data_IF_306259791143
#
_entry.id   IF_306259791143
#
_cell.length_a   1.000
_cell.length_b   1.000
_cell.length_c   1.000
_cell.angle_alpha   90.00
_cell.angle_beta   90.00
_cell.angle_gamma   90.00
#
_symmetry.space_group_name_H-M   'P 1'
#
loop_
_entity.id
_entity.type
_entity.pdbx_description
1 polymer ?
#
# COMPACT_ATOMS: atom_id res chain seq x y z
N UNK A 1 15.82 39.44 28.69
CA UNK A 1 14.52 38.51 29.66
C UNK A 1 15.71 37.21 29.46
N UNK A 2 16.33 36.80 30.95
CA UNK A 2 17.46 35.94 30.07
C UNK A 2 16.59 34.40 31.08
N UNK A 3 16.99 32.96 29.79
CA UNK A 3 16.99 31.83 30.27
C UNK A 3 16.85 31.46 31.63
N UNK A 4 16.45 30.30 32.60
CA UNK A 4 16.91 29.50 33.91
C UNK A 4 17.62 28.53 33.30
N UNK A 5 18.71 27.86 33.95
CA UNK A 5 19.28 26.88 33.85
C UNK A 5 18.55 25.31 34.45
N UNK A 6 19.16 24.61 34.04
CA UNK A 6 18.99 23.09 34.57
C UNK A 6 19.23 22.94 35.96
N UNK A 7 18.84 22.61 36.85
CA UNK A 7 18.95 21.65 37.91
C UNK A 7 18.56 20.02 37.89
N UNK A 8 19.60 19.24 38.11
CA UNK A 8 19.65 17.93 37.94
C UNK A 8 19.51 16.92 39.54
N UNK A 9 18.35 15.80 38.71
CA UNK A 9 18.24 14.48 39.37
C UNK A 9 17.98 14.56 41.19
N UNK A 10 16.65 13.95 41.69
CA UNK A 10 16.91 12.98 43.18
C UNK A 10 15.39 11.84 42.25
N UNK A 11 16.62 10.75 42.87
CA UNK A 11 15.80 9.43 42.72
C UNK A 11 14.87 9.38 43.88
N UNK A 12 13.30 9.23 43.92
CA UNK A 12 12.45 8.76 44.97
C UNK A 12 11.45 7.24 44.77
N UNK A 13 11.99 6.24 44.88
CA UNK A 13 11.13 4.98 45.18
C UNK A 13 10.00 5.59 46.25
N UNK A 14 8.73 4.69 45.28
CA UNK A 14 7.64 4.52 46.23
C UNK A 14 6.92 3.41 45.68
N UNK A 15 6.84 2.30 46.06
CA UNK A 15 6.11 1.19 45.88
C UNK A 15 4.67 1.50 46.04
N UNK A 16 3.70 1.44 45.26
CA UNK A 16 2.46 1.35 45.29
C UNK A 16 1.77 0.32 44.18
N UNK A 17 1.55 -1.11 44.43
CA UNK A 17 0.49 -1.77 43.72
C UNK A 17 -0.89 -1.39 43.41
N UNK A 18 -0.87 -0.98 42.27
CA UNK A 18 -2.32 -1.26 41.34
C UNK A 18 -2.82 -2.31 40.64
N UNK A 19 -4.00 -2.70 41.45
CA UNK A 19 -4.61 -4.14 41.14
C UNK A 19 -5.56 -3.45 39.88
N UNK A 20 -5.27 -3.13 38.80
CA UNK A 20 -6.06 -3.10 38.01
C UNK A 20 -7.21 -3.91 37.15
N UNK A 21 -8.69 -3.81 37.30
CA UNK A 21 -9.44 -4.40 36.73
C UNK A 21 -9.26 -5.01 35.24
N UNK A 22 -9.20 -5.90 34.55
CA UNK A 22 -9.22 -5.95 33.47
C UNK A 22 -10.87 -6.00 32.68
N UNK A 23 -10.77 -4.64 32.41
CA UNK A 23 -12.24 -4.06 31.31
C UNK A 23 -11.58 -4.89 30.03
N UNK A 24 -12.48 -5.57 29.56
CA UNK A 24 -12.73 -5.87 28.33
C UNK A 24 -11.46 -5.82 27.08
N UNK A 25 -10.12 -6.71 26.53
CA UNK A 25 -9.28 -6.30 25.46
C UNK A 25 -10.30 -6.37 24.34
N UNK A 26 -10.21 -5.42 23.50
CA UNK A 26 -10.38 -5.57 21.94
C UNK A 26 -9.33 -6.21 21.56
N UNK A 27 -9.75 -7.57 20.78
CA UNK A 27 -8.60 -7.88 20.52
C UNK A 27 -7.57 -7.37 19.63
N UNK A 28 -6.22 -7.64 20.05
CA UNK A 28 -5.02 -6.58 19.52
C UNK A 28 -5.19 -7.06 17.63
N UNK A 29 -5.10 -5.96 16.78
CA UNK A 29 -4.98 -5.87 15.92
C UNK A 29 -4.16 -6.51 14.92
N UNK A 30 -4.70 -7.86 14.15
CA UNK A 30 -4.39 -8.84 13.63
C UNK A 30 -3.51 -8.45 12.55
N UNK A 31 -2.32 -8.38 12.89
CA UNK A 31 -1.02 -7.68 12.05
C UNK A 31 -0.43 -8.68 11.50
N UNK A 32 -0.26 -9.19 10.56
CA UNK A 32 0.91 -9.84 9.60
C UNK A 32 2.26 -9.65 10.12
N UNK A 33 2.91 -10.79 10.67
CA UNK A 33 4.57 -10.51 11.17
C UNK A 33 5.02 -10.08 9.48
N UNK A 34 6.27 -9.51 9.82
CA UNK A 34 6.90 -8.29 8.87
C UNK A 34 7.55 -8.97 8.23
N UNK A 35 7.99 -10.25 9.54
CA UNK A 35 9.13 -11.58 8.60
C UNK A 35 8.97 -12.79 8.95
N UNK A 36 8.42 -13.73 7.83
CA UNK A 36 7.57 -14.86 7.90
C UNK A 36 8.94 -16.40 8.63
N UNK A 37 8.19 -16.77 8.96
CA UNK A 37 8.51 -17.70 9.36
C UNK A 37 8.73 -19.18 8.37
N UNK A 38 10.30 -19.21 8.39
CA UNK A 38 10.25 -20.44 7.16
C UNK A 38 10.05 -21.75 7.62
N UNK A 39 10.84 -21.86 8.83
CA UNK A 39 10.48 -22.92 9.63
C UNK A 39 8.94 -23.54 9.21
N UNK A 40 8.28 -22.86 9.39
CA UNK A 40 7.04 -23.08 9.56
C UNK A 40 6.36 -23.60 8.73
N UNK A 41 6.03 -25.16 9.10
CA UNK A 41 4.95 -26.16 7.86
C UNK A 41 3.24 -25.56 8.05
N UNK A 42 3.43 -24.96 6.70
CA UNK A 42 1.93 -24.68 6.37
C UNK A 42 0.53 -26.09 6.66
N UNK A 43 -0.50 -25.55 6.87
CA UNK A 43 -1.56 -26.69 6.29
C UNK A 43 -2.21 -26.52 5.00
N UNK A 44 -2.54 -28.09 4.76
CA UNK A 44 -3.09 -28.06 3.72
C UNK A 44 -4.43 -27.36 3.31
N UNK A 45 -4.63 -26.54 2.27
CA UNK A 45 -5.70 -25.69 1.72
C UNK A 45 -6.83 -26.52 0.55
N UNK A 46 -6.03 -27.81 0.32
CA UNK A 46 -6.68 -27.89 -1.06
C UNK A 46 -5.54 -27.93 -2.23
N UNK A 47 -5.84 -27.86 -3.78
CA UNK A 47 -5.46 -28.19 -4.63
C UNK A 47 -6.60 -27.36 -5.80
N UNK A 48 -8.05 -26.02 -5.03
CA UNK A 48 -8.12 -25.54 -5.97
C UNK A 48 -8.42 -24.41 -5.61
N UNK A 49 -9.02 -23.16 -6.63
CA UNK A 49 -8.84 -22.24 -5.87
C UNK A 49 -10.47 -22.29 -5.15
N UNK A 50 -10.57 -21.57 -4.51
CA UNK A 50 -11.89 -20.90 -3.41
C UNK A 50 -12.67 -20.14 -3.85
N UNK A 51 -13.97 -19.89 -3.16
CA UNK A 51 -15.20 -19.05 -4.21
C UNK A 51 -14.82 -17.68 -4.24
N UNK A 52 -13.83 -17.20 -3.00
CA UNK A 52 -13.21 -15.76 -3.59
C UNK A 52 -11.75 -16.13 -5.05
N UNK A 53 -11.80 -17.11 -5.27
CA UNK A 53 -10.79 -17.15 -6.54
C UNK A 53 -9.18 -16.98 -5.65
N UNK A 54 -9.06 -17.38 -4.35
CA UNK A 54 -8.03 -17.57 -3.96
C UNK A 54 -7.04 -19.29 -4.05
N UNK A 55 -6.16 -19.14 -4.45
CA UNK A 55 -5.47 -20.41 -4.79
C UNK A 55 -5.07 -20.85 -3.12
N UNK A 56 -4.63 -22.04 -3.47
CA UNK A 56 -4.51 -22.61 -2.03
C UNK A 56 -2.78 -22.22 -1.74
N UNK A 57 -1.85 -22.47 -2.68
CA UNK A 57 -0.43 -21.57 -3.08
C UNK A 57 -0.54 -20.49 -1.86
N UNK A 58 -1.26 -19.22 -2.06
CA UNK A 58 -1.46 -17.93 -1.38
C UNK A 58 -1.80 -18.37 -0.14
N UNK A 59 -2.89 -19.33 0.52
CA UNK A 59 -3.14 -19.63 2.33
C UNK A 59 -1.35 -20.15 2.63
N UNK A 60 -1.02 -20.95 2.08
CA UNK A 60 -0.21 -21.55 2.63
C UNK A 60 1.53 -20.16 2.38
N UNK A 61 1.08 -19.87 1.67
CA UNK A 61 2.42 -18.85 1.77
C UNK A 61 2.34 -17.94 3.13
N UNK A 62 1.01 -17.04 2.86
CA UNK A 62 0.74 -16.25 3.78
C UNK A 62 0.63 -16.99 5.36
N UNK A 63 0.40 -18.03 5.64
CA UNK A 63 0.67 -19.14 7.05
C UNK A 63 1.63 -18.77 7.60
N UNK A 64 2.71 -18.11 6.83
CA UNK A 64 4.23 -18.25 7.92
C UNK A 64 4.27 -16.60 8.27
N UNK A 65 3.32 -15.81 7.58
CA UNK A 65 3.45 -14.40 7.81
C UNK A 65 2.17 -14.14 9.62
N UNK A 66 1.33 -15.41 9.87
CA UNK A 66 0.89 -15.45 11.06
C UNK A 66 1.33 -15.02 11.95
N UNK A 67 1.14 -14.44 13.40
CA UNK A 67 1.26 -14.49 14.35
C UNK A 67 1.23 -15.39 15.38
N UNK A 68 2.02 -16.01 15.89
CA UNK A 68 2.49 -17.46 16.78
C UNK A 68 1.24 -17.92 17.31
N UNK A 69 0.58 -17.21 17.94
CA UNK A 69 -1.43 -17.50 18.69
C UNK A 69 -1.80 -17.51 17.59
N UNK A 70 -2.02 -17.17 16.72
CA UNK A 70 -2.75 -17.62 15.39
C UNK A 70 -1.95 -19.16 14.40
N UNK A 71 -1.14 -19.23 14.16
CA UNK A 71 -0.45 -20.35 13.86
C UNK A 71 -0.44 -21.74 14.38
N UNK A 72 -0.58 -21.11 15.79
CA UNK A 72 -0.84 -22.68 16.43
C UNK A 72 -2.38 -22.96 16.84
N UNK A 73 -3.23 -22.07 16.27
CA UNK A 73 -5.07 -22.22 16.21
C UNK A 73 -4.94 -23.54 14.70
N UNK A 74 -6.40 -23.81 14.96
CA UNK A 74 -7.09 -24.49 14.30
C UNK A 74 -6.54 -24.04 12.56
N UNK A 75 -6.81 -24.96 11.53
CA UNK A 75 -7.17 -24.37 10.19
C UNK A 75 -8.24 -23.65 9.60
N UNK A 76 -9.31 -24.13 10.76
CA UNK A 76 -10.40 -22.93 10.01
C UNK A 76 -10.34 -21.88 10.88
N UNK A 77 -9.39 -21.52 11.96
CA UNK A 77 -9.35 -20.14 12.39
C UNK A 77 -7.95 -19.04 11.44
N UNK A 78 -7.15 -20.00 11.09
CA UNK A 78 -6.15 -19.74 9.99
C UNK A 78 -6.58 -19.05 8.85
N UNK A 79 -7.57 -19.80 8.28
CA UNK A 79 -8.32 -19.67 7.33
C UNK A 79 -9.15 -18.34 7.13
N UNK A 80 -10.22 -18.40 7.95
CA UNK A 80 -10.79 -17.19 8.71
C UNK A 80 -9.64 -16.03 8.71
N UNK A 81 -8.97 -15.97 9.53
CA UNK A 81 -7.81 -14.75 9.60
C UNK A 81 -7.50 -14.19 8.13
N UNK A 82 -6.97 -15.38 7.24
CA UNK A 82 -6.34 -15.28 6.35
C UNK A 82 -7.21 -14.32 4.76
N UNK A 83 -8.47 -15.17 5.25
CA UNK A 83 -9.61 -14.58 4.41
C UNK A 83 -9.96 -13.45 4.48
N UNK A 84 -9.78 -13.07 5.61
CA UNK A 84 -10.47 -11.80 6.32
C UNK A 84 -9.39 -10.57 5.91
N UNK A 85 -8.19 -10.62 5.58
CA UNK A 85 -6.53 -9.83 5.06
C UNK A 85 -7.14 -10.22 3.65
N UNK A 86 -7.01 -11.25 3.23
CA UNK A 86 -6.93 -11.01 1.06
C UNK A 86 -8.10 -10.78 0.98
N UNK A 87 -9.25 -11.24 1.22
CA UNK A 87 -10.81 -10.84 0.96
C UNK A 87 -11.21 -9.82 1.39
N UNK A 88 -11.15 -9.05 2.83
CA UNK A 88 -11.48 -8.17 3.32
C UNK A 88 -12.87 -8.42 4.09
N UNK A 89 -13.27 -9.34 4.07
CA UNK A 89 -14.55 -9.81 4.61
C UNK A 89 -15.21 -9.47 5.72
N UNK A 90 -14.45 -7.92 6.21
CA UNK A 90 -15.16 -7.01 7.60
C UNK A 90 -15.45 -5.95 6.90
N UNK A 91 -16.98 -6.04 7.48
CA UNK A 91 -18.19 -4.98 6.81
C UNK A 91 -17.56 -3.31 6.89
N UNK A 92 -16.93 -3.09 7.37
CA UNK A 92 -15.62 -1.90 7.26
C UNK A 92 -15.06 -2.02 6.04
N UNK A 93 -14.20 -2.90 5.87
CA UNK A 93 -13.12 -2.90 4.59
C UNK A 93 -14.42 -3.10 3.47
N UNK A 94 -15.54 -4.04 3.75
CA UNK A 94 -16.42 -3.90 2.37
C UNK A 94 -16.98 -2.58 2.13
N UNK A 95 -17.51 -2.08 2.93
CA UNK A 95 -18.19 -0.57 3.38
C UNK A 95 -17.17 0.32 2.15
N UNK A 96 -15.81 0.35 2.28
CA UNK A 96 -14.51 1.25 2.46
C UNK A 96 -14.69 0.87 0.70
N UNK A 97 -14.24 -0.37 0.93
CA UNK A 97 -14.44 -0.92 -1.35
C UNK A 97 -15.51 -0.57 -1.83
N UNK A 98 -16.71 -0.50 -1.48
CA UNK A 98 -17.92 0.35 -2.17
C UNK A 98 -17.33 1.26 -2.36
N UNK A 99 -17.15 2.12 -1.79
CA UNK A 99 -17.20 3.98 -1.35
C UNK A 99 -15.81 4.24 -2.52
N UNK A 100 -14.91 3.36 -2.40
CA UNK A 100 -13.56 3.20 -3.75
C UNK A 100 -14.20 3.43 -4.67
N UNK A 101 -14.93 1.94 -5.03
CA UNK A 101 -15.43 1.76 -6.19
C UNK A 101 -16.82 2.64 -6.86
N UNK A 102 -17.12 3.33 -6.15
CA UNK A 102 -18.28 4.43 -6.57
C UNK A 102 -17.24 6.41 -6.74
N UNK A 103 -16.31 6.23 -6.07
CA UNK A 103 -15.68 7.41 -6.44
C UNK A 103 -14.76 7.08 -7.70
N UNK A 104 -14.36 5.99 -7.85
CA UNK A 104 -13.21 5.23 -9.00
C UNK A 104 -14.55 5.16 -10.60
N UNK A 105 -16.13 5.04 -10.23
CA UNK A 105 -16.61 5.46 -11.16
C UNK A 105 -17.04 6.32 -11.67
N UNK A 106 -16.70 7.53 -10.75
CA UNK A 106 -17.33 8.79 -10.49
C UNK A 106 -15.60 9.25 -11.10
N UNK A 107 -14.34 9.13 -11.00
CA UNK A 107 -13.42 9.44 -11.36
C UNK A 107 -13.50 9.13 -12.79
N UNK A 108 -13.73 8.05 -13.49
CA UNK A 108 -13.82 7.33 -14.54
C UNK A 108 -14.60 8.08 -15.88
N UNK A 109 -16.08 8.37 -15.07
CA UNK A 109 -17.17 8.72 -16.15
C UNK A 109 -17.11 10.27 -15.81
N UNK A 110 -16.72 11.22 -15.09
CA UNK A 110 -16.03 12.71 -15.02
C UNK A 110 -15.10 13.27 -15.57
N UNK A 111 -13.83 12.04 -16.07
CA UNK A 111 -12.57 12.31 -16.25
C UNK A 111 -11.88 11.07 -16.84
N UNK A 112 -12.33 11.08 -18.44
CA UNK A 112 -12.14 9.96 -19.48
C UNK A 112 -10.90 10.60 -19.84
N UNK A 113 -9.67 9.68 -19.63
CA UNK A 113 -8.18 9.86 -20.04
C UNK A 113 -7.82 10.87 -21.38
N UNK A 114 -8.68 9.99 -21.96
CA UNK A 114 -8.62 10.19 -23.51
C UNK A 114 -9.46 11.87 -23.95
N UNK A 115 -10.44 11.94 -23.38
CA UNK A 115 -10.88 13.43 -23.45
C UNK A 115 -10.17 14.68 -22.70
N UNK A 116 -9.00 14.10 -21.78
CA UNK A 116 -8.02 15.06 -21.60
C UNK A 116 -6.78 15.65 -22.57
N UNK A 117 -6.33 14.16 -22.81
CA UNK A 117 -5.41 14.42 -23.67
C UNK A 117 -5.77 15.14 -24.99
N UNK A 118 -7.53 15.13 -25.37
CA UNK A 118 -7.84 15.50 -26.49
C UNK A 118 -8.23 16.96 -26.49
N UNK A 119 -8.90 17.26 -24.83
CA UNK A 119 -9.04 18.29 -24.62
C UNK A 119 -7.76 19.54 -24.62
N UNK A 120 -6.76 19.02 -23.91
CA UNK A 120 -5.24 20.14 -23.89
C UNK A 120 -4.99 20.03 -25.36
N UNK A 121 -4.98 19.26 -26.22
CA UNK A 121 -5.05 19.04 -27.39
C UNK A 121 -5.75 20.57 -28.47
N UNK A 122 -6.84 20.74 -28.27
CA UNK A 122 -8.07 21.41 -28.42
C UNK A 122 -7.52 22.55 -27.98
N UNK A 123 -7.21 22.97 -26.85
CA UNK A 123 -7.38 23.99 -26.36
C UNK A 123 -6.14 24.58 -26.14
N UNK A 124 -4.87 24.14 -27.05
CA UNK A 124 -3.67 24.65 -27.01
C UNK A 124 -2.93 24.70 -25.26
N UNK A 125 -3.61 23.85 -24.77
CA UNK A 125 -2.70 23.69 -23.21
C UNK A 125 -1.86 22.81 -23.14
N UNK A 126 -0.56 23.59 -22.18
CA UNK A 126 0.32 22.74 -22.26
C UNK A 126 0.53 21.80 -21.15
N UNK A 127 0.32 20.68 -21.59
CA UNK A 127 0.26 19.17 -20.38
C UNK A 127 1.80 19.06 -20.05
N UNK A 128 2.10 18.83 -19.55
CA UNK A 128 3.41 18.39 -18.70
C UNK A 128 2.88 16.83 -18.66
N UNK A 129 3.84 15.91 -19.41
CA UNK A 129 4.13 14.02 -19.13
C UNK A 129 4.44 13.97 -18.19
N UNK A 130 3.43 13.00 -17.32
CA UNK A 130 3.41 12.24 -15.95
C UNK A 130 5.08 11.38 -15.93
N UNK A 131 5.35 11.14 -16.56
CA UNK A 131 6.76 10.68 -16.86
C UNK A 131 7.52 10.57 -18.37
N UNK A 132 8.98 10.95 -18.43
CA UNK A 132 9.71 10.77 -19.37
C UNK A 132 9.29 9.12 -20.56
N UNK A 133 8.74 8.47 -19.93
CA UNK A 133 8.81 7.39 -20.25
C UNK A 133 7.73 7.16 -20.88
N UNK A 134 6.67 7.85 -20.55
CA UNK A 134 5.30 7.36 -20.97
C UNK A 134 4.66 8.76 -22.41
N UNK A 135 4.22 7.81 -23.36
CA UNK A 135 3.77 8.78 -24.49
C UNK A 135 2.34 9.25 -23.79
N UNK A 136 1.50 8.37 -22.97
CA UNK A 136 0.20 8.70 -22.66
C UNK A 136 0.00 8.87 -21.02
N UNK A 137 1.64 9.80 -20.27
CA UNK A 137 0.42 10.38 -18.93
C UNK A 137 -0.21 11.80 -19.09
N UNK A 138 -0.47 12.34 -18.60
CA UNK A 138 -0.73 13.59 -17.55
C UNK A 138 -0.64 13.70 -16.61
N UNK A 139 -0.04 15.04 -16.29
CA UNK A 139 0.20 15.39 -14.76
C UNK A 139 -1.01 15.58 -14.08
N UNK A 140 -1.71 15.20 -12.82
CA UNK A 140 -2.57 15.56 -12.52
C UNK A 140 -3.07 16.96 -12.19
N UNK A 141 -1.73 17.83 -11.71
CA UNK A 141 -1.62 19.13 -10.94
C UNK A 141 -1.90 20.63 -12.06
N UNK A 142 -1.89 19.94 -12.98
CA UNK A 142 -2.25 20.59 -14.68
C UNK A 142 -3.58 21.06 -14.94
N UNK A 143 -4.57 19.92 -14.26
CA UNK A 143 -6.04 20.12 -13.68
C UNK A 143 -6.51 20.48 -12.68
N UNK A 144 -5.77 21.30 -12.00
CA UNK A 144 -5.94 22.24 -10.73
C UNK A 144 -6.50 21.26 -9.55
N UNK A 145 -6.19 19.78 -9.83
CA UNK A 145 -6.22 18.32 -8.48
C UNK A 145 -4.91 19.03 -7.13
N UNK A 146 -4.17 19.63 -7.32
CA UNK A 146 -3.08 19.60 -6.89
C UNK A 146 -3.48 19.91 -5.10
N UNK A 147 -4.39 20.94 -4.54
CA UNK A 147 -4.64 21.24 -3.28
C UNK A 147 -5.83 19.58 -2.90
N UNK A 148 -5.99 19.24 -3.83
CA UNK A 148 -7.09 18.07 -3.07
C UNK A 148 -5.91 16.51 -3.31
N UNK A 149 -5.24 16.58 -3.89
CA UNK A 149 -3.70 15.65 -3.67
C UNK A 149 -3.00 15.76 -2.67
N UNK A 150 -2.59 17.21 -2.51
CA UNK A 150 -1.94 17.25 -1.14
C UNK A 150 -2.69 16.94 0.23
N UNK A 151 -3.84 17.23 0.41
CA UNK A 151 -4.75 16.86 1.49
C UNK A 151 -4.97 15.25 0.96
N UNK A 152 -4.87 14.49 0.14
CA UNK A 152 -4.76 12.78 -0.27
C UNK A 152 -3.25 12.60 0.30
N UNK A 153 -2.34 12.93 0.57
CA UNK A 153 -1.10 12.69 0.70
C UNK A 153 -1.30 13.03 2.33
N UNK A 154 -1.42 13.88 2.84
CA UNK A 154 -1.16 14.32 4.60
C UNK A 154 -2.09 13.80 4.98
N UNK A 155 -3.74 13.76 4.62
CA UNK A 155 -4.87 12.93 5.42
C UNK A 155 -4.96 11.75 5.89
N UNK A 156 -4.50 11.24 4.32
CA UNK A 156 -4.60 9.49 4.40
C UNK A 156 -3.24 8.67 4.21
N UNK A 157 -2.67 9.11 3.52
CA UNK A 157 -1.08 8.45 3.06
C UNK A 157 -0.28 8.64 4.05
N UNK A 158 0.12 9.57 4.51
CA UNK A 158 0.76 9.71 5.58
C UNK A 158 0.78 8.77 7.10
N UNK A 159 -0.65 8.67 7.43
CA UNK A 159 -1.01 8.12 8.79
C UNK A 159 -0.83 6.45 8.47
N UNK A 160 -0.90 6.50 7.00
CA UNK A 160 -0.71 4.88 6.55
C UNK A 160 0.78 4.74 6.76
N UNK A 161 1.68 5.38 6.10
CA UNK A 161 2.88 5.01 6.17
C UNK A 161 3.39 5.48 7.44
N UNK A 162 3.10 6.38 8.02
CA UNK A 162 3.44 6.09 9.69
C UNK A 162 3.47 4.92 10.11
N UNK A 163 2.55 4.64 10.33
CA UNK A 163 1.73 3.25 11.16
C UNK A 163 2.55 2.16 10.53
N UNK A 164 3.00 1.84 9.70
CA UNK A 164 3.24 0.57 8.84
C UNK A 164 4.37 0.43 8.07
N UNK A 165 5.40 1.22 8.33
CA UNK A 165 6.31 1.59 7.92
C UNK A 165 7.28 2.68 8.44
N UNK A 166 7.09 2.76 9.88
CA UNK A 166 7.65 3.56 10.43
C UNK A 166 9.23 3.99 9.90
N UNK A 167 10.10 3.34 9.27
CA UNK A 167 11.79 3.48 8.89
C UNK A 167 11.39 4.29 7.88
N UNK A 168 10.26 4.58 6.72
CA UNK A 168 10.15 5.23 5.68
C UNK A 168 9.81 6.89 6.23
N UNK A 169 9.84 7.11 7.53
CA UNK A 169 9.75 8.24 7.82
C UNK A 169 9.07 9.61 7.41
N UNK A 170 7.49 9.17 7.72
CA UNK A 170 5.81 9.87 7.19
C UNK A 170 6.03 10.89 7.67
N UNK A 171 6.87 11.24 8.38
CA UNK A 171 6.77 12.80 8.67
C UNK A 171 7.64 13.95 7.74
N UNK A 172 7.61 13.63 6.82
CA UNK A 172 9.01 13.95 5.52
C UNK A 172 8.33 13.78 4.35
N UNK A 173 7.13 13.24 3.70
CA UNK A 173 6.23 13.33 2.81
C UNK A 173 5.73 14.67 2.29
N UNK A 174 6.50 15.57 1.93
CA UNK A 174 6.38 17.15 1.41
C UNK A 174 6.26 17.54 0.11
N UNK A 175 6.02 16.24 -0.35
CA UNK A 175 5.86 16.64 -1.88
C UNK A 175 5.62 15.49 -2.87
N UNK A 176 4.75 15.40 -4.07
CA UNK A 176 3.86 14.73 -4.66
C UNK A 176 3.98 14.76 -5.99
N UNK A 177 4.74 13.60 -6.80
CA UNK A 177 4.48 13.57 -7.95
C UNK A 177 3.04 12.96 -8.78
N UNK A 178 2.26 13.14 -9.14
CA UNK A 178 0.90 12.83 -9.61
C UNK A 178 0.44 12.64 -11.17
N UNK A 179 0.47 11.76 -11.40
CA UNK A 179 -0.01 11.46 -12.74
C UNK A 179 -1.11 10.19 -13.35
N UNK A 180 -1.60 10.14 -14.32
CA UNK A 180 -2.66 9.33 -14.57
C UNK A 180 -1.90 8.87 -16.00
N UNK A 181 -1.59 7.37 -16.09
CA UNK A 181 -1.10 6.78 -17.69
C UNK A 181 -2.57 5.83 -18.21
N UNK A 182 -2.41 6.03 -19.35
CA UNK A 182 -3.17 4.36 -20.52
C UNK A 182 -2.39 4.17 -20.91
N UNK A 183 -2.57 2.99 -21.04
CA UNK A 183 -1.94 1.84 -21.44
C UNK A 183 -2.95 1.14 -22.73
N UNK A 184 -2.04 0.70 -23.67
CA UNK A 184 -2.95 0.10 -25.68
C UNK A 184 -2.12 -1.23 -25.40
N UNK A 185 -2.79 -2.32 -25.76
CA UNK A 185 -2.23 -3.30 -26.23
C UNK A 185 -0.91 -3.43 -26.64
N UNK A 186 0.16 -4.22 -26.44
CA UNK A 186 1.50 -3.98 -27.09
C UNK A 186 2.28 -2.62 -26.29
N UNK A 187 1.59 -2.08 -24.94
CA UNK A 187 2.76 -1.31 -24.65
C UNK A 187 2.78 -1.44 -23.20
N UNK A 188 3.85 -1.15 -22.23
CA UNK A 188 4.11 -1.53 -21.59
C UNK A 188 5.77 -1.05 -20.48
N UNK A 189 5.92 -0.71 -19.53
CA UNK A 189 7.13 0.15 -19.09
C UNK A 189 8.39 -0.99 -19.24
N UNK A 190 9.38 -0.69 -19.25
CA UNK A 190 10.17 -1.75 -18.47
C UNK A 190 10.93 -1.37 -17.10
N UNK A 191 11.36 -2.79 -16.61
CA UNK A 191 11.83 -2.43 -15.24
C UNK A 191 12.69 -0.99 -14.91
N UNK A 192 12.38 0.09 -13.93
CA UNK A 192 12.66 0.89 -13.67
C UNK A 192 12.57 1.22 -11.85
N UNK A 193 13.24 1.88 -11.49
CA UNK A 193 13.11 2.45 -9.84
C UNK A 193 12.63 3.69 -10.26
N UNK A 194 11.43 4.15 -9.33
CA UNK A 194 10.63 5.32 -9.46
C UNK A 194 11.70 6.46 -8.42
N UNK A 195 11.75 7.52 -8.70
CA UNK A 195 12.48 8.74 -7.94
C UNK A 195 11.68 9.13 -6.90
N UNK A 196 10.81 8.38 -5.85
CA UNK A 196 10.14 8.70 -5.23
C UNK A 196 10.38 7.09 -3.83
N UNK A 197 10.29 7.89 -1.86
CA UNK A 197 10.50 7.28 -1.08
C UNK A 197 9.40 6.35 -1.03
N UNK A 198 7.87 6.61 -1.78
CA UNK A 198 6.68 5.77 -1.48
C UNK A 198 6.12 5.88 -3.58
N UNK A 199 5.77 5.06 -3.91
CA UNK A 199 5.15 4.66 -5.03
C UNK A 199 3.21 4.30 -4.85
N UNK A 200 2.22 5.06 -5.06
CA UNK A 200 1.47 4.55 -4.74
C UNK A 200 0.46 4.37 -6.51
N UNK A 201 0.31 3.37 -6.36
CA UNK A 201 -0.48 3.01 -8.41
C UNK A 201 -1.32 2.52 -7.44
N UNK A 202 -2.89 3.31 -7.77
CA UNK A 202 -4.09 3.02 -8.36
C UNK A 202 -4.93 2.51 -9.43
N UNK A 203 -5.48 1.66 -9.30
CA UNK A 203 -5.86 0.87 -10.58
C UNK A 203 -7.33 1.84 -11.48
N UNK A 204 -7.55 3.03 -11.98
CA UNK A 204 -8.59 3.42 -12.50
C UNK A 204 -9.12 3.23 -13.27
N UNK A 205 -8.83 1.93 -13.81
CA UNK A 205 -9.20 1.18 -15.12
C UNK A 205 -10.78 0.53 -15.05
N UNK A 206 -11.60 0.46 -15.82
CA UNK A 206 -12.98 -0.56 -16.21
C UNK A 206 -12.25 -1.77 -16.33
N UNK A 207 -13.04 -2.47 -17.36
CA UNK A 207 -12.65 -4.02 -17.57
C UNK A 207 -11.28 -3.59 -18.72
N UNK A 208 -10.18 -4.55 -18.06
CA UNK A 208 -9.23 -5.03 -19.21
C UNK A 208 -8.58 -6.07 -19.26
N UNK A 209 -7.24 -6.71 -19.65
CA UNK A 209 -7.25 -7.74 -19.48
C UNK A 209 -5.40 -7.56 -19.60
N UNK A 210 -4.61 -7.61 -18.67
CA UNK A 210 -3.48 -7.81 -18.93
C UNK A 210 -3.30 -6.97 -17.71
N UNK A 211 -2.18 -6.05 -17.75
CA UNK A 211 -1.55 -5.12 -17.22
C UNK A 211 -0.97 -5.11 -15.81
N UNK A 212 -0.36 -6.35 -15.69
CA UNK A 212 0.33 -6.53 -14.77
C UNK A 212 1.71 -5.67 -13.98
N UNK A 213 1.93 -5.94 -12.77
CA UNK A 213 2.88 -5.38 -12.00
C UNK A 213 3.82 -6.31 -11.62
N UNK A 214 5.30 -6.08 -12.18
CA UNK A 214 6.00 -7.10 -11.42
C UNK A 214 7.18 -6.21 -10.58
N UNK A 215 7.87 -6.91 -9.26
CA UNK A 215 8.29 -6.70 -8.39
C UNK A 215 9.59 -7.22 -8.74
N UNK A 216 10.72 -6.64 -8.57
CA UNK A 216 12.25 -7.27 -8.67
C UNK A 216 12.90 -7.17 -7.36
N UNK A 217 12.27 -7.39 -6.46
CA UNK A 217 12.96 -7.13 -5.11
C UNK A 217 13.64 -6.06 -4.76
N UNK A 218 14.14 -6.27 -3.34
CA UNK A 218 15.32 -4.82 -3.06
C UNK A 218 16.07 -4.50 -3.77
N UNK A 219 16.28 -3.56 -3.93
CA UNK A 219 17.73 -3.13 -4.17
C UNK A 219 18.63 -2.14 -3.42
N UNK A 220 19.84 -2.53 -2.84
CA UNK A 220 20.81 -1.53 -2.72
C UNK A 220 21.25 -0.35 -2.98
N UNK A 221 21.31 0.80 -2.22
CA UNK A 221 21.99 2.05 -3.24
C UNK A 221 22.88 2.00 -4.32
N UNK A 222 24.00 1.22 -4.39
CA UNK A 222 25.07 0.83 -5.65
C UNK A 222 24.36 0.15 -6.38
N UNK A 223 23.40 -0.96 -6.50
CA UNK A 223 22.80 -1.70 -7.45
C UNK A 223 21.32 -1.44 -7.60
N UNK A 224 20.85 0.31 -7.36
CA UNK A 224 19.30 0.65 -8.21
C UNK A 224 19.43 0.50 -9.35
N UNK A 225 20.20 0.26 -10.35
CA UNK A 225 20.32 0.42 -11.96
C UNK A 225 20.85 -0.47 -12.64
N UNK A 226 21.06 -1.30 -11.91
CA UNK A 226 22.01 -2.54 -12.38
C UNK A 226 21.13 -3.77 -12.79
N UNK A 227 21.53 -4.22 -14.17
CA UNK A 227 20.37 -5.84 -14.44
C UNK A 227 20.73 -6.38 -13.62
N UNK A 228 20.01 -7.14 -13.24
CA UNK A 228 19.43 -8.13 -12.35
C UNK A 228 20.32 -9.41 -12.97
N UNK A 229 21.43 -9.88 -12.76
CA UNK A 229 22.28 -11.01 -13.59
C UNK A 229 21.61 -12.47 -12.91
N UNK A 230 20.92 -12.80 -13.69
CA UNK A 230 20.35 -13.87 -13.55
C UNK A 230 21.23 -15.23 -12.80
N UNK A 231 20.85 -15.28 -10.95
CA UNK A 231 21.37 -16.29 -10.68
C UNK A 231 21.42 -17.51 -11.87
N UNK A 232 22.55 -17.78 -11.91
CA UNK A 232 22.82 -19.09 -12.42
C UNK A 232 22.46 -20.29 -11.53
N UNK A 233 21.02 -21.00 -11.95
CA UNK A 233 20.61 -22.39 -11.83
C UNK A 233 21.21 -23.51 -12.24
#
# INVERSE_FOLDING_TARGET
MPLPRRVREERGRTSGGCRGSVSGGEAPPLWLRTVPDMDHVSDDYGDAPDEHGVVPATYQALERYLPSTIRAASREQKLAVMRRVLVGEDPAVLRARQRQRDYMEAIQSAYQVDRFQRWAYIMNQRIVRGNHMDKRSVNLSDFGLETMLDDLVKDFIAPIIKGRYPELGALSLDSHHTFVTSYIQGEGEGFHVDDSEVTVNVCIGGEFTGGDMYFRGIRCGDHVSCEIQNEIL
#
